data_IF_220817174375
#
_entry.id   IF_220817174375
#
_cell.length_a   1.000
_cell.length_b   1.000
_cell.length_c   1.000
_cell.angle_alpha   90.00
_cell.angle_beta   90.00
_cell.angle_gamma   90.00
#
_symmetry.space_group_name_H-M   'P 1'
#
loop_
_entity.id
_entity.type
_entity.pdbx_description
1 polymer ?
#
# COMPACT_ATOMS: atom_id res chain seq x y z
N UNK A 1 7.69 25.02 -2.36
CA UNK A 1 9.24 24.71 -2.35
C UNK A 1 9.17 23.03 -2.05
N UNK A 2 9.59 22.44 -3.31
CA UNK A 2 9.51 20.76 -2.64
C UNK A 2 11.10 20.65 -1.95
N UNK A 3 10.93 19.98 -0.65
CA UNK A 3 11.92 19.92 0.18
C UNK A 3 12.44 18.43 -0.33
N UNK A 4 13.59 18.15 -1.48
CA UNK A 4 14.40 17.08 -1.95
C UNK A 4 15.69 17.52 -1.46
N UNK A 5 16.20 18.06 -0.34
CA UNK A 5 17.69 18.33 -0.02
C UNK A 5 18.32 16.87 0.49
N UNK A 6 19.38 16.61 -0.16
CA UNK A 6 19.99 15.21 0.45
C UNK A 6 20.76 15.46 1.82
N UNK A 7 20.57 14.75 3.01
CA UNK A 7 21.21 14.60 3.91
C UNK A 7 22.05 13.81 4.08
N UNK A 8 23.41 14.06 5.14
CA UNK A 8 24.07 12.99 5.84
C UNK A 8 24.31 13.13 7.23
N UNK A 9 24.19 12.51 8.03
CA UNK A 9 24.09 12.94 9.74
C UNK A 9 24.24 11.27 10.12
N UNK A 10 24.98 11.51 11.00
CA UNK A 10 25.57 10.88 12.47
C UNK A 10 25.65 11.27 13.61
N UNK A 11 24.92 10.06 14.40
CA UNK A 11 24.01 10.40 15.63
C UNK A 11 23.66 9.06 16.44
N UNK A 12 23.05 9.44 17.49
CA UNK A 12 22.08 8.40 17.88
C UNK A 12 20.80 8.16 17.87
N UNK A 13 20.46 6.69 18.18
CA UNK A 13 18.90 6.60 18.05
C UNK A 13 18.61 6.34 19.18
N UNK A 14 17.51 7.67 19.23
CA UNK A 14 17.15 7.91 20.77
C UNK A 14 15.76 7.06 21.21
N UNK A 15 14.86 7.02 19.92
CA UNK A 15 13.49 6.20 20.15
C UNK A 15 13.32 5.52 18.64
N UNK A 16 12.64 4.21 18.74
CA UNK A 16 11.86 3.33 17.57
C UNK A 16 10.66 3.38 17.44
N UNK A 17 10.07 3.43 16.45
CA UNK A 17 8.49 3.36 16.09
C UNK A 17 8.06 2.37 14.99
N UNK A 18 8.17 1.34 15.38
CA UNK A 18 8.01 0.56 14.03
C UNK A 18 9.32 0.40 12.96
N UNK A 19 9.39 1.23 12.23
CA UNK A 19 10.23 1.46 10.56
C UNK A 19 10.84 2.83 10.91
N UNK A 20 10.50 3.95 12.28
CA UNK A 20 10.92 5.08 12.20
C UNK A 20 11.38 5.26 13.28
N UNK A 21 12.54 6.19 13.47
CA UNK A 21 12.86 6.50 14.50
C UNK A 21 13.56 8.21 14.76
N UNK A 22 13.59 8.37 15.45
CA UNK A 22 14.38 9.21 16.08
C UNK A 22 16.32 9.42 15.83
N UNK A 23 17.09 10.41 15.54
CA UNK A 23 18.17 10.47 15.80
C UNK A 23 18.20 11.77 16.13
N UNK A 24 19.64 11.66 17.77
CA UNK A 24 19.89 12.94 17.93
C UNK A 24 21.29 12.88 17.26
N UNK A 25 21.22 14.27 16.61
CA UNK A 25 22.89 14.72 16.08
C UNK A 25 22.75 16.14 15.90
N UNK A 26 24.17 16.46 16.74
CA UNK A 26 24.22 17.88 17.50
C UNK A 26 23.51 18.31 18.25
N UNK A 27 23.07 17.89 19.32
CA UNK A 27 21.78 17.87 19.91
C UNK A 27 20.30 17.98 19.67
N UNK A 28 19.76 18.19 17.87
CA UNK A 28 18.83 18.01 17.37
C UNK A 28 18.31 17.23 17.12
N UNK A 29 17.36 16.34 17.31
CA UNK A 29 16.32 15.52 17.17
C UNK A 29 16.20 15.27 15.69
N UNK A 30 16.10 14.47 15.00
CA UNK A 30 15.51 14.12 13.44
C UNK A 30 14.58 13.22 13.32
N UNK A 31 13.48 13.34 12.94
CA UNK A 31 12.57 12.01 12.62
C UNK A 31 13.43 11.19 10.93
N UNK A 32 13.44 10.17 11.25
CA UNK A 32 13.38 9.35 9.66
C UNK A 32 13.46 8.10 9.68
N UNK A 33 12.93 7.80 8.91
CA UNK A 33 12.36 6.40 7.80
C UNK A 33 13.08 5.40 7.14
N UNK A 34 13.07 4.41 7.56
CA UNK A 34 13.26 3.36 6.79
C UNK A 34 12.40 2.62 5.87
N UNK A 35 11.29 2.77 5.99
CA UNK A 35 10.12 1.78 5.65
C UNK A 35 10.74 0.06 6.06
N UNK A 36 9.30 -0.24 5.75
CA UNK A 36 9.18 -1.70 6.54
C UNK A 36 10.57 -3.04 6.00
N UNK A 37 11.11 -2.74 5.06
CA UNK A 37 12.21 -3.01 4.45
C UNK A 37 13.47 -3.39 4.34
N UNK A 38 13.42 -1.78 4.88
CA UNK A 38 14.98 -1.19 5.20
C UNK A 38 14.63 -1.54 7.04
N UNK A 39 13.57 -1.73 7.61
CA UNK A 39 13.59 -2.00 9.35
C UNK A 39 13.67 -3.82 9.14
N UNK A 40 13.14 -4.39 8.20
CA UNK A 40 14.27 -5.92 8.11
C UNK A 40 15.39 -5.81 7.65
N UNK A 41 16.19 -5.13 6.80
CA UNK A 41 17.56 -4.84 6.23
C UNK A 41 18.56 -4.77 7.59
N UNK A 42 17.99 -3.82 8.85
CA UNK A 42 18.60 -2.96 9.52
C UNK A 42 18.11 -3.03 10.81
N UNK A 43 18.16 -3.43 11.82
CA UNK A 43 17.58 -3.84 12.79
C UNK A 43 17.96 -2.42 13.67
N UNK A 44 16.51 -1.79 14.06
CA UNK A 44 16.71 -0.67 14.66
C UNK A 44 17.04 -0.77 16.45
N UNK A 45 17.25 0.05 16.99
CA UNK A 45 17.97 0.08 18.41
C UNK A 45 18.01 1.07 19.22
N UNK A 46 17.53 1.74 19.89
CA UNK A 46 17.70 2.51 21.09
C UNK A 46 19.16 2.54 21.58
N UNK A 47 19.83 4.43 21.74
CA UNK A 47 21.40 3.63 21.71
C UNK A 47 22.21 3.52 21.13
N UNK A 48 21.78 2.85 19.72
CA UNK A 48 23.11 2.82 18.75
C UNK A 48 22.92 3.97 18.25
N UNK A 49 24.71 4.36 18.21
CA UNK A 49 25.21 5.18 17.90
C UNK A 49 25.41 4.80 15.36
N UNK A 50 24.59 5.96 14.67
CA UNK A 50 24.57 5.19 13.43
C UNK A 50 25.18 6.37 12.29
N UNK A 51 25.53 6.29 11.16
CA UNK A 51 25.64 7.18 10.38
C UNK A 51 24.55 6.60 9.36
N UNK A 52 23.37 8.11 8.52
CA UNK A 52 22.47 7.72 7.51
C UNK A 52 22.81 8.91 6.51
N UNK A 53 22.04 8.32 5.25
CA UNK A 53 21.97 9.20 4.53
C UNK A 53 20.51 9.13 3.61
N UNK A 54 19.71 10.35 3.11
CA UNK A 54 18.90 9.78 2.70
C UNK A 54 18.12 11.79 2.14
N UNK A 55 16.84 11.72 2.17
CA UNK A 55 16.50 12.51 1.96
C UNK A 55 15.28 13.46 2.54
N UNK A 56 15.89 14.64 3.08
CA UNK A 56 15.05 15.35 4.21
C UNK A 56 13.52 15.93 3.24
N UNK A 57 12.65 15.08 3.68
CA UNK A 57 10.72 15.76 3.37
C UNK A 57 10.70 16.82 4.33
N UNK A 58 9.77 17.07 4.10
CA UNK A 58 8.79 18.26 4.84
C UNK A 58 8.55 18.00 6.92
N UNK A 59 8.31 16.77 6.89
CA UNK A 59 8.03 15.91 8.19
C UNK A 59 9.17 14.61 8.81
N UNK A 60 9.84 14.64 7.43
CA UNK A 60 11.06 13.24 8.04
C UNK A 60 12.09 13.24 6.99
N UNK A 61 13.43 12.37 7.31
CA UNK A 61 14.28 12.17 6.51
C UNK A 61 13.90 10.35 5.68
N UNK A 62 13.70 10.39 5.03
CA UNK A 62 13.66 9.05 4.06
C UNK A 62 14.81 8.48 3.84
N UNK A 63 14.94 7.71 4.67
CA UNK A 63 16.52 6.97 4.23
C UNK A 63 16.70 6.10 3.12
N UNK A 64 17.93 6.63 2.54
CA UNK A 64 18.28 5.86 1.77
C UNK A 64 19.25 4.91 1.80
N UNK A 65 20.11 4.92 2.50
CA UNK A 65 21.28 4.27 3.45
C UNK A 65 21.60 4.47 4.73
N UNK A 66 22.02 3.11 5.64
CA UNK A 66 22.00 3.39 7.19
C UNK A 66 23.31 2.39 7.81
N UNK A 67 24.31 2.84 8.42
CA UNK A 67 25.41 1.81 8.82
C UNK A 67 25.23 2.15 9.99
N UNK A 68 26.26 0.84 11.28
CA UNK A 68 26.21 1.03 12.91
C UNK A 68 27.71 2.22 12.42
N UNK A 69 27.82 2.89 13.71
CA UNK A 69 29.52 3.35 13.48
C UNK A 69 30.49 2.64 12.61
N UNK A 70 31.43 2.89 12.25
CA UNK A 70 32.69 1.90 11.82
C UNK A 70 32.16 1.15 10.63
N UNK A 71 30.33 0.59 10.66
CA UNK A 71 30.19 -0.80 9.74
C UNK A 71 30.07 0.07 8.20
N UNK A 72 29.64 -1.20 7.52
CA UNK A 72 29.67 -0.57 5.98
C UNK A 72 27.78 -0.10 5.76
N UNK A 73 27.29 0.18 5.00
CA UNK A 73 26.20 0.83 4.77
C UNK A 73 25.12 -0.58 4.08
N UNK A 74 24.01 -0.06 4.54
CA UNK A 74 22.77 -0.88 4.08
C UNK A 74 22.37 -0.35 3.15
N UNK A 75 22.17 -0.53 2.28
CA UNK A 75 20.95 -0.13 1.58
C UNK A 75 19.34 0.17 1.45
N UNK A 76 19.00 0.84 1.66
CA UNK A 76 17.10 1.26 2.11
C UNK A 76 16.26 1.38 0.63
N UNK A 77 15.92 0.31 0.54
CA UNK A 77 14.70 0.07 -0.88
C UNK A 77 13.32 0.86 -0.24
N UNK A 78 13.01 1.87 -0.98
CA UNK A 78 11.54 2.19 -0.55
C UNK A 78 10.50 2.29 -1.62
N UNK A 79 10.27 0.89 -2.28
CA UNK A 79 9.59 0.87 -3.41
C UNK A 79 7.90 1.48 -2.77
N UNK A 80 7.92 2.59 -3.88
CA UNK A 80 6.28 2.58 -3.89
C UNK A 80 5.22 1.77 -3.68
N UNK A 81 4.49 1.41 -3.23
CA UNK A 81 3.44 0.17 -3.43
C UNK A 81 2.79 1.08 -4.78
N UNK A 82 3.54 -0.30 -6.35
CA UNK A 82 2.87 0.39 -7.36
C UNK A 82 1.26 -0.14 -7.31
N UNK A 83 0.36 1.44 -7.17
CA UNK A 83 -0.75 1.16 -7.25
C UNK A 83 -0.84 0.77 -8.50
N UNK A 84 -1.58 -0.38 -8.92
CA UNK A 84 -1.81 -0.75 -10.40
C UNK A 84 -2.51 0.27 -11.13
N UNK A 85 -2.59 0.26 -12.31
CA UNK A 85 -3.55 1.47 -13.23
C UNK A 85 -4.83 1.88 -13.11
N UNK A 86 -5.01 2.78 -12.40
CA UNK A 86 -6.29 3.29 -12.02
C UNK A 86 -7.37 2.75 -12.95
N UNK A 87 -8.58 2.36 -13.10
CA UNK A 87 -9.27 1.51 -14.12
C UNK A 87 -10.47 3.19 -13.58
N UNK A 88 -10.28 3.81 -14.92
CA UNK A 88 -11.20 4.78 -15.21
C UNK A 88 -12.44 4.35 -15.55
N UNK A 89 -13.27 4.56 -13.90
CA UNK A 89 -14.95 4.39 -14.58
C UNK A 89 -15.68 4.98 -15.35
N UNK A 90 -16.76 4.27 -16.26
CA UNK A 90 -16.88 5.58 -17.04
C UNK A 90 -18.35 6.33 -16.34
N UNK A 91 -19.06 7.29 -16.69
CA UNK A 91 -20.10 7.96 -16.20
C UNK A 91 -21.32 7.22 -17.18
N UNK A 92 -21.92 6.69 -16.36
CA UNK A 92 -22.87 6.34 -16.93
C UNK A 92 -24.31 5.26 -16.09
N UNK A 93 -25.63 5.42 -16.54
CA UNK A 93 -26.44 4.70 -15.85
C UNK A 93 -26.07 3.68 -14.62
N UNK A 94 -27.05 3.93 -13.45
CA UNK A 94 -26.75 2.95 -12.49
C UNK A 94 -27.39 1.88 -12.34
N UNK A 95 -27.42 0.88 -13.98
CA UNK A 95 -28.47 -0.31 -13.72
C UNK A 95 -27.71 -1.54 -13.25
N UNK A 96 -27.99 -2.03 -12.50
CA UNK A 96 -27.40 -3.42 -11.95
C UNK A 96 -27.85 -4.41 -12.80
N UNK A 97 -28.65 -4.57 -13.87
CA UNK A 97 -28.64 -5.48 -14.90
C UNK A 97 -27.50 -5.40 -16.16
N UNK A 98 -27.34 -4.30 -16.28
CA UNK A 98 -25.28 -4.18 -16.60
C UNK A 98 -24.30 -5.33 -16.07
N UNK A 99 -24.70 -4.79 -14.79
CA UNK A 99 -23.53 -5.57 -14.19
C UNK A 99 -23.68 -7.05 -14.01
N UNK A 100 -24.97 -7.28 -14.24
CA UNK A 100 -25.51 -8.84 -14.02
C UNK A 100 -25.25 -9.06 -15.21
N UNK A 101 -25.94 -9.25 -16.75
CA UNK A 101 -25.58 -9.66 -17.52
C UNK A 101 -24.63 -9.62 -17.76
N UNK A 102 -23.01 -9.03 -17.88
CA UNK A 102 -21.43 -9.12 -18.13
C UNK A 102 -21.16 -9.93 -17.39
N UNK A 103 -21.51 -9.95 -15.70
CA UNK A 103 -20.98 -11.31 -15.37
C UNK A 103 -20.85 -13.04 -15.76
N UNK A 104 -22.72 -12.65 -16.03
CA UNK A 104 -23.21 -14.08 -16.88
C UNK A 104 -22.03 -14.44 -18.56
N UNK A 105 -22.01 -13.10 -19.32
CA UNK A 105 -21.77 -13.10 -20.33
C UNK A 105 -20.32 -13.80 -20.32
N UNK A 106 -19.23 -13.45 -19.03
CA UNK A 106 -18.02 -13.60 -18.92
C UNK A 106 -17.99 -15.00 -17.72
N UNK A 107 -19.15 -15.52 -18.60
CA UNK A 107 -19.12 -17.45 -17.55
C UNK A 107 -18.95 -17.65 -16.29
N UNK A 108 -19.59 -16.36 -15.39
CA UNK A 108 -20.10 -16.35 -14.18
C UNK A 108 -21.18 -16.61 -13.67
N UNK A 109 -21.61 -17.36 -12.53
CA UNK A 109 -23.15 -17.56 -12.01
C UNK A 109 -23.08 -16.79 -11.18
N UNK A 110 -23.99 -15.50 -11.27
CA UNK A 110 -23.83 -14.78 -10.31
C UNK A 110 -25.40 -14.82 -9.22
N UNK A 111 -24.75 -14.66 -8.08
CA UNK A 111 -25.83 -14.82 -6.78
C UNK A 111 -26.10 -13.87 -6.05
N UNK A 112 -27.90 -13.49 -5.78
CA UNK A 112 -27.87 -12.58 -4.92
C UNK A 112 -28.40 -10.92 -5.50
N UNK A 113 -28.54 -9.86 -5.05
CA UNK A 113 -28.35 -8.70 -5.55
C UNK A 113 -26.87 -8.10 -5.55
N UNK A 114 -26.96 -7.44 -6.75
CA UNK A 114 -25.36 -6.57 -6.86
C UNK A 114 -25.41 -5.39 -5.95
N UNK A 115 -24.58 -5.52 -5.06
CA UNK A 115 -24.24 -4.59 -4.22
C UNK A 115 -24.11 -2.94 -4.88
N UNK A 116 -25.12 -1.80 -4.78
CA UNK A 116 -24.27 -0.50 -5.07
C UNK A 116 -22.97 -0.19 -4.41
N UNK A 117 -21.92 0.91 -5.06
CA UNK A 117 -21.22 1.07 -4.59
C UNK A 117 -21.18 2.61 -5.38
N UNK A 118 -20.12 3.34 -4.97
CA UNK A 118 -20.52 5.18 -5.35
C UNK A 118 -20.21 4.98 -7.38
N UNK A 119 -19.10 3.69 -8.07
CA UNK A 119 -19.02 4.07 -8.55
C UNK A 119 -18.81 2.45 -9.35
N UNK A 120 -19.15 1.76 -9.08
CA UNK A 120 -19.58 0.25 -9.36
C UNK A 120 -20.23 -0.60 -8.61
N UNK A 121 -20.93 -1.92 -9.17
CA UNK A 121 -20.98 -2.73 -8.29
C UNK A 121 -20.38 -3.75 -8.11
N UNK A 122 -20.49 -4.26 -6.79
CA UNK A 122 -19.86 -5.60 -5.99
C UNK A 122 -21.08 -6.92 -6.76
N UNK A 123 -20.54 -8.06 -7.19
CA UNK A 123 -21.13 -8.87 -7.83
C UNK A 123 -20.66 -10.15 -6.72
N UNK A 124 -21.53 -11.02 -6.49
CA UNK A 124 -21.02 -11.84 -5.72
C UNK A 124 -21.52 -13.26 -6.90
N UNK A 125 -20.88 -14.09 -7.13
CA UNK A 125 -20.56 -15.19 -8.38
C UNK A 125 -19.25 -16.37 -8.30
N UNK A 126 -20.00 -17.58 -8.83
CA UNK A 126 -18.67 -18.42 -9.06
C UNK A 126 -18.74 -18.89 -10.50
N UNK A 127 -17.77 -19.48 -10.71
CA UNK A 127 -17.33 -20.59 -12.15
C UNK A 127 -17.66 -21.63 -11.30
N UNK A 128 -18.13 -22.51 -12.11
CA UNK A 128 -18.80 -24.05 -12.35
C UNK A 128 -17.45 -25.02 -11.47
N UNK A 129 -18.01 -24.79 -10.22
CA UNK A 129 -16.98 -25.67 -9.27
C UNK A 129 -15.91 -24.79 -8.83
N UNK A 130 -15.64 -23.89 -9.03
CA UNK A 130 -14.95 -22.89 -8.30
C UNK A 130 -15.63 -22.13 -6.78
N UNK A 131 -14.57 -21.17 -6.35
CA UNK A 131 -14.70 -20.60 -5.27
C UNK A 131 -15.94 -19.23 -5.61
N UNK A 132 -16.30 -18.78 -4.09
CA UNK A 132 -16.94 -18.12 -4.03
C UNK A 132 -16.29 -16.63 -4.82
N UNK A 133 -16.44 -16.01 -5.07
CA UNK A 133 -15.90 -14.67 -6.07
C UNK A 133 -16.57 -13.05 -5.38
N UNK A 134 -16.08 -12.01 -5.20
CA UNK A 134 -16.45 -10.67 -5.69
C UNK A 134 -16.16 -9.80 -6.37
N UNK A 135 -16.83 -10.13 -7.55
CA UNK A 135 -16.67 -8.99 -9.17
C UNK A 135 -16.96 -7.44 -8.86
N UNK A 136 -15.73 -6.82 -8.76
CA UNK A 136 -16.20 -4.95 -9.11
C UNK A 136 -16.58 -5.38 -10.93
N UNK A 137 -17.30 -4.64 -10.95
CA UNK A 137 -18.21 -3.77 -12.21
C UNK A 137 -18.81 -3.11 -12.01
N UNK A 138 -17.98 -2.41 -13.15
CA UNK A 138 -18.50 -0.91 -13.61
C UNK A 138 -19.82 -0.53 -14.09
N UNK A 139 -20.22 0.79 -14.51
CA UNK A 139 -21.15 1.05 -14.68
C UNK A 139 -21.64 0.79 -16.52
N UNK A 140 -20.51 0.57 -17.02
CA UNK A 140 -20.66 -0.13 -18.39
C UNK A 140 -20.62 -1.79 -18.57
N UNK A 141 -20.21 -2.27 -17.28
CA UNK A 141 -20.07 -3.84 -17.66
C UNK A 141 -19.33 -4.25 -17.20
N UNK A 142 -17.91 -3.48 -17.15
CA UNK A 142 -16.67 -3.91 -17.21
C UNK A 142 -16.32 -4.56 -15.82
N UNK A 143 -16.08 -5.81 -15.94
CA UNK A 143 -15.02 -6.59 -14.59
C UNK A 143 -13.93 -6.37 -14.64
N UNK A 144 -13.40 -5.43 -13.63
CA UNK A 144 -12.03 -5.02 -13.52
C UNK A 144 -11.34 -5.25 -12.03
N UNK A 145 -12.28 -5.95 -11.13
CA UNK A 145 -11.67 -6.54 -10.47
C UNK A 145 -11.82 -7.71 -9.60
N UNK A 146 -11.52 -8.77 -9.03
CA UNK A 146 -11.90 -10.30 -8.94
C UNK A 146 -11.16 -10.03 -6.95
N UNK A 147 -12.18 -10.50 -6.60
CA UNK A 147 -11.21 -10.80 -5.41
C UNK A 147 -12.55 -12.35 -4.59
N UNK A 148 -11.66 -13.04 -3.59
CA UNK A 148 -12.04 -13.21 -3.00
C UNK A 148 -13.52 -13.25 -2.13
N UNK A 149 -14.49 -14.12 -2.41
CA UNK A 149 -15.61 -13.30 -1.46
C UNK A 149 -15.30 -13.42 0.65
N UNK A 150 -15.67 -12.61 1.22
CA UNK A 150 -15.58 -12.34 2.03
C UNK A 150 -16.64 -12.62 2.97
N UNK A 151 -16.85 -13.99 3.26
CA UNK A 151 -17.83 -14.88 4.13
C UNK A 151 -18.89 -13.66 5.04
N UNK A 152 -18.14 -13.11 5.95
CA UNK A 152 -19.08 -12.27 6.57
C UNK A 152 -19.91 -11.19 6.14
N UNK A 153 -19.59 -10.98 4.94
CA UNK A 153 -20.03 -9.91 4.00
C UNK A 153 -21.05 -10.52 3.45
N UNK A 154 -20.71 -11.65 2.62
CA UNK A 154 -22.04 -12.50 1.97
C UNK A 154 -22.69 -13.34 2.27
N UNK A 155 -22.92 -13.92 3.98
CA UNK A 155 -23.23 -14.41 4.20
C UNK A 155 -23.21 -16.30 4.28
N UNK A 156 -21.92 -16.41 3.60
CA UNK A 156 -21.18 -17.74 3.20
C UNK A 156 -21.10 -18.63 4.41
#
# INVERSE_FOLDING_TARGET
MPHHEKVALAGVIEHVFAHRFTLICNDQAYLADLGPKGAEAFALKEGVAVRLEGEQRPSEIKVARIARKGGSFVEVEHKKPHHGPKHRHPEGPADPRVAVAAVKKDGWTPTGEPARKPKHFEVLARRKGGEWTELHVDFSGVIYKEKHADPEKWGL
#
